data_IF_007851943748
#
_entry.id   IF_007851943748
#
_cell.length_a   1.000
_cell.length_b   1.000
_cell.length_c   1.000
_cell.angle_alpha   90.00
_cell.angle_beta   90.00
_cell.angle_gamma   90.00
#
_symmetry.space_group_name_H-M   'P 1'
#
loop_
_entity.id
_entity.type
_entity.pdbx_description
1 polymer ?
#
# COMPACT_ATOMS: atom_id res chain seq x y z
N UNK A 1 -7.71 8.01 17.11
CA UNK A 1 -8.23 6.53 17.13
C UNK A 1 -8.33 5.94 15.96
N UNK A 2 -7.82 6.09 15.02
CA UNK A 2 -7.47 5.13 14.04
C UNK A 2 -6.66 3.95 13.62
N UNK A 3 -5.84 3.63 14.88
CA UNK A 3 -5.01 2.23 14.79
C UNK A 3 -5.69 0.69 14.65
N UNK A 4 -7.13 1.21 15.43
CA UNK A 4 -7.39 -0.56 15.41
C UNK A 4 -7.98 -1.22 14.26
N UNK A 5 -8.20 -0.31 12.99
CA UNK A 5 -8.68 -0.65 11.79
C UNK A 5 -7.39 -1.00 10.82
N UNK A 6 -6.48 -0.22 11.14
CA UNK A 6 -5.45 -0.22 10.81
C UNK A 6 -4.62 -1.65 11.03
N UNK A 7 -4.28 -2.25 12.12
CA UNK A 7 -4.05 -3.49 12.58
C UNK A 7 -5.10 -4.58 12.16
N UNK A 8 -6.43 -4.57 12.21
CA UNK A 8 -7.24 -5.20 11.34
C UNK A 8 -7.15 -5.60 9.66
N UNK A 9 -6.79 -4.43 9.07
CA UNK A 9 -6.29 -4.97 7.89
C UNK A 9 -5.17 -5.89 7.38
N UNK A 10 -4.28 -4.92 8.57
CA UNK A 10 -2.95 -5.36 8.29
C UNK A 10 -2.88 -6.96 8.21
N UNK A 11 -3.42 -7.35 9.38
CA UNK A 11 -3.09 -8.63 9.94
C UNK A 11 -4.44 -9.84 8.84
N UNK A 12 -5.49 -9.18 8.25
CA UNK A 12 -6.34 -9.93 7.39
C UNK A 12 -7.46 -10.05 7.94
N UNK A 13 -7.76 -9.51 9.38
CA UNK A 13 -9.14 -9.84 9.99
C UNK A 13 -10.44 -8.86 9.28
N UNK A 14 -10.10 -8.22 8.46
CA UNK A 14 -10.99 -7.42 7.08
C UNK A 14 -11.05 -8.32 5.94
N UNK A 15 -10.79 -9.93 5.33
CA UNK A 15 -10.61 -10.10 4.54
C UNK A 15 -11.27 -10.94 4.24
N UNK A 16 -12.81 -10.84 4.36
CA UNK A 16 -13.88 -11.63 4.02
C UNK A 16 -14.37 -11.65 2.61
N UNK A 17 -13.83 -11.71 1.38
CA UNK A 17 -14.21 -12.22 0.26
C UNK A 17 -13.39 -10.94 -0.97
N UNK A 18 -13.24 -9.52 0.04
CA UNK A 18 -12.13 -8.41 -0.71
C UNK A 18 -10.93 -8.25 0.64
N UNK A 19 -9.78 -8.34 0.04
CA UNK A 19 -8.58 -8.07 1.01
C UNK A 19 -8.72 -6.46 1.09
N UNK A 20 -8.59 -5.75 2.26
CA UNK A 20 -8.69 -4.99 2.68
C UNK A 20 -7.28 -4.38 3.47
N UNK A 21 -6.46 -3.30 2.48
CA UNK A 21 -4.79 -3.19 3.23
C UNK A 21 -5.45 -1.14 3.45
N UNK A 22 -4.66 -1.03 4.40
CA UNK A 22 -5.07 0.32 4.99
C UNK A 22 -3.42 1.34 4.33
N UNK A 23 -3.46 2.21 4.00
CA UNK A 23 -2.62 2.88 3.49
C UNK A 23 -2.36 4.37 4.46
N UNK A 24 -1.52 3.99 5.26
CA UNK A 24 -1.61 5.38 5.90
C UNK A 24 0.35 6.32 6.13
N UNK A 25 -0.02 7.66 6.60
CA UNK A 25 1.41 8.14 6.39
C UNK A 25 2.52 7.74 7.19
N UNK A 26 3.59 7.39 7.24
CA UNK A 26 4.31 6.95 8.29
C UNK A 26 4.83 8.58 9.24
N UNK A 27 4.91 8.05 10.12
CA UNK A 27 5.21 8.74 11.40
C UNK A 27 6.88 9.01 11.21
N UNK A 28 7.10 9.49 10.26
CA UNK A 28 8.66 10.08 10.19
C UNK A 28 8.80 11.54 9.46
N UNK A 29 9.61 12.37 9.74
CA UNK A 29 9.77 13.64 9.22
C UNK A 29 10.22 13.11 7.48
N UNK A 30 8.84 14.23 6.93
CA UNK A 30 9.25 14.76 5.32
C UNK A 30 9.61 15.61 5.12
N UNK A 31 10.49 16.15 4.37
CA UNK A 31 11.13 17.55 4.11
C UNK A 31 10.18 18.26 2.94
N UNK A 32 9.83 19.17 3.77
CA UNK A 32 9.45 20.14 2.38
C UNK A 32 9.28 19.74 1.11
N UNK A 33 8.58 19.44 0.18
CA UNK A 33 8.58 19.44 -1.20
C UNK A 33 7.28 19.66 -2.18
N UNK A 34 7.41 19.68 -3.19
CA UNK A 34 6.42 19.32 -4.03
C UNK A 34 5.12 18.61 -3.06
N UNK A 35 3.86 18.26 -3.33
CA UNK A 35 3.07 17.27 -3.05
C UNK A 35 2.95 15.91 -3.53
N UNK A 36 3.78 15.58 -4.42
CA UNK A 36 3.66 14.66 -5.40
C UNK A 36 4.78 13.70 -5.12
N UNK A 37 5.82 14.80 -4.37
CA UNK A 37 7.06 13.88 -4.10
C UNK A 37 7.48 13.52 -2.53
N UNK A 38 5.93 14.77 -1.80
CA UNK A 38 5.83 14.36 -0.37
C UNK A 38 5.60 12.97 -0.03
N UNK A 39 4.01 12.55 -1.00
CA UNK A 39 3.37 10.96 -0.98
C UNK A 39 4.53 10.56 -1.95
N UNK A 40 4.97 10.46 -2.79
CA UNK A 40 5.94 9.41 -3.43
C UNK A 40 7.60 8.93 -2.16
N UNK A 41 7.91 9.83 -1.61
CA UNK A 41 8.38 9.65 0.14
C UNK A 41 7.65 8.85 0.65
N UNK A 42 6.41 9.07 1.34
CA UNK A 42 5.50 8.50 2.06
C UNK A 42 5.12 6.75 1.33
N UNK A 43 5.48 6.86 0.10
CA UNK A 43 4.48 5.22 -0.51
C UNK A 43 3.35 5.32 -0.65
N UNK A 44 2.51 6.71 -0.49
CA UNK A 44 1.12 6.88 -0.41
C UNK A 44 0.96 7.29 -2.37
N UNK A 45 1.82 6.91 -3.02
CA UNK A 45 1.71 7.57 -4.83
C UNK A 45 1.56 6.17 -5.36
N UNK A 46 1.11 6.02 -6.70
CA UNK A 46 0.04 5.17 -7.37
C UNK A 46 0.91 4.05 -7.46
N UNK A 47 2.87 4.08 -7.41
CA UNK A 47 3.76 2.97 -7.76
C UNK A 47 3.35 2.48 -6.26
N UNK A 48 3.38 2.93 -4.84
CA UNK A 48 3.34 2.56 -3.79
C UNK A 48 1.42 1.64 -3.41
N UNK A 49 0.60 2.14 -4.15
CA UNK A 49 -0.44 1.45 -4.25
C UNK A 49 -0.64 0.20 -4.88
N UNK A 50 0.22 0.13 -6.12
CA UNK A 50 0.28 -1.10 -6.74
C UNK A 50 1.31 -2.35 -6.10
N UNK A 51 2.33 -1.70 -5.42
CA UNK A 51 3.10 -2.53 -4.64
C UNK A 51 2.32 -3.38 -3.70
N UNK A 52 1.35 -2.61 -2.97
CA UNK A 52 0.80 -2.92 -1.90
C UNK A 52 -0.55 -3.56 -2.17
N UNK A 53 -1.44 -3.37 -3.35
CA UNK A 53 -2.33 -4.48 -3.97
C UNK A 53 -1.27 -5.82 -4.15
N UNK A 54 -0.24 -5.78 -5.06
CA UNK A 54 0.43 -7.26 -5.46
C UNK A 54 0.75 -7.77 -4.08
N UNK A 55 1.39 -7.27 -2.69
CA UNK A 55 1.89 -7.58 -1.39
C UNK A 55 0.11 -7.84 -0.82
N UNK A 56 -0.81 -7.61 -0.54
CA UNK A 56 -2.43 -8.12 -0.40
C UNK A 56 -2.43 -9.23 -0.97
N UNK A 57 -2.19 -9.25 -2.54
CA UNK A 57 -2.77 -10.43 -3.42
C UNK A 57 -1.68 -12.08 -2.89
N UNK A 58 -1.02 -11.83 -2.03
CA UNK A 58 0.17 -12.19 -1.91
C UNK A 58 0.99 -13.25 -2.86
N UNK A 59 1.11 -12.37 -4.06
CA UNK A 59 1.78 -12.52 -5.16
C UNK A 59 3.03 -11.35 -4.34
N UNK A 60 4.07 -11.85 -3.94
CA UNK A 60 4.91 -11.53 -4.26
C UNK A 60 5.24 -11.22 -5.53
N UNK A 61 6.08 -10.14 -5.99
CA UNK A 61 6.52 -9.43 -7.35
C UNK A 61 7.15 -10.44 -8.31
N UNK A 62 6.80 -11.92 -8.74
CA UNK A 62 7.05 -12.43 -9.44
C UNK A 62 6.45 -11.81 -11.12
N UNK A 63 7.09 -10.60 -11.21
CA UNK A 63 6.71 -10.42 -12.75
C UNK A 63 6.72 -11.01 -13.85
N UNK A 64 5.87 -11.92 -13.44
CA UNK A 64 5.41 -12.48 -15.02
C UNK A 64 4.50 -11.67 -15.83
N UNK A 65 6.00 -11.09 -16.99
CA UNK A 65 5.89 -10.61 -18.17
C UNK A 65 4.91 -11.24 -18.71
N UNK A 66 3.63 -10.72 -18.41
CA UNK A 66 2.07 -10.47 -19.57
C UNK A 66 2.66 -10.41 -20.19
N UNK A 67 2.60 -11.63 -21.44
CA UNK A 67 3.18 -11.00 -22.91
C UNK A 67 1.55 -10.51 -23.55
N UNK A 68 1.60 -9.16 -23.78
CA UNK A 68 0.74 -8.54 -24.57
C UNK A 68 0.82 -9.71 -26.07
N UNK A 69 -0.28 -9.97 -26.19
CA UNK A 69 -0.04 -10.57 -27.58
C UNK A 69 -0.84 -9.49 -28.61
#
# INVERSE_FOLDING_TARGET
MNQRSHAAAEHGLLDRGMKVRSMVLPDIFIDHDTPAAMYARAGLDAKGIVAKVFEALGKEAAVESVKLA
#
